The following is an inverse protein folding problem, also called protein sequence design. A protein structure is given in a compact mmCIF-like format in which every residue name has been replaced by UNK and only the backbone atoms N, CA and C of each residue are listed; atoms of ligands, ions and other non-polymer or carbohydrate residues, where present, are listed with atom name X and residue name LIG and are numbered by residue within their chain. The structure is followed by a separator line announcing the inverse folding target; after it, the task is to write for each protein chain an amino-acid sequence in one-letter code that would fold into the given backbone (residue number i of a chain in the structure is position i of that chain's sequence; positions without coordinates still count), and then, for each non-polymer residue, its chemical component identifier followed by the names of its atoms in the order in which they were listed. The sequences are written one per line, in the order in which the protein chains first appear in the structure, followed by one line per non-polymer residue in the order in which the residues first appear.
data_IF_971053832157
#
_entry.id   IF_971053832157
#
_cell.length_a   1.000
_cell.length_b   1.000
_cell.length_c   1.000
_cell.angle_alpha   90.00
_cell.angle_beta   90.00
_cell.angle_gamma   90.00
#
_symmetry.space_group_name_H-M   'P 1'
#
loop_
_entity.id
_entity.type
_entity.pdbx_description
1 polymer ?
#
# COMPACT_ATOMS: atom_id res chain seq x y z
N UNK A 1 -14.68 -18.94 -12.04
CA UNK A 1 -13.49 -19.04 -10.97
C UNK A 1 -13.46 -17.18 -10.86
N UNK A 2 -13.11 -16.71 -11.79
CA UNK A 2 -12.67 -15.24 -11.33
C UNK A 2 -13.44 -14.49 -10.08
N UNK A 3 -15.07 -14.59 -10.28
CA UNK A 3 -15.86 -13.91 -9.52
C UNK A 3 -15.67 -14.30 -7.86
N UNK A 4 -15.44 -15.79 -7.89
CA UNK A 4 -15.01 -16.65 -6.50
C UNK A 4 -13.40 -15.76 -5.83
N UNK A 5 -12.60 -15.96 -6.42
CA UNK A 5 -11.55 -15.16 -5.91
C UNK A 5 -11.53 -14.07 -6.12
N UNK A 6 -12.64 -12.62 -6.62
CA UNK A 6 -12.61 -11.61 -6.23
C UNK A 6 -13.49 -11.55 -4.98
N UNK A 7 -14.62 -12.39 -4.61
CA UNK A 7 -15.11 -12.48 -3.45
C UNK A 7 -14.31 -12.65 -2.04
N UNK A 8 -13.49 -13.76 -2.51
CA UNK A 8 -12.67 -14.01 -1.29
C UNK A 8 -11.63 -12.79 -0.94
N UNK A 9 -11.06 -12.12 -1.47
CA UNK A 9 -10.40 -11.06 -1.50
C UNK A 9 -10.89 -9.67 -1.05
N UNK A 10 -12.57 -9.35 -1.28
CA UNK A 10 -12.94 -8.11 -0.80
C UNK A 10 -12.76 -8.80 0.25
N UNK A 11 -13.48 -9.71 0.55
CA UNK A 11 -14.02 -10.60 1.76
C UNK A 11 -12.69 -10.60 3.03
N UNK A 12 -11.85 -10.93 2.69
CA UNK A 12 -10.13 -10.89 3.31
C UNK A 12 -9.88 -9.33 3.45
N UNK A 13 -9.78 -8.29 2.66
CA UNK A 13 -9.81 -7.13 2.61
C UNK A 13 -10.61 -6.28 3.48
N UNK A 14 -12.15 -6.71 3.77
CA UNK A 14 -12.88 -6.08 4.72
C UNK A 14 -12.80 -6.96 6.09
N UNK A 15 -12.14 -8.34 6.66
CA UNK A 15 -11.85 -9.06 7.69
C UNK A 15 -10.29 -8.38 8.14
N UNK A 16 -9.60 -7.88 7.42
CA UNK A 16 -8.38 -6.52 7.79
C UNK A 16 -8.89 -5.37 8.33
N UNK A 17 -10.23 -4.89 7.93
CA UNK A 17 -10.67 -3.63 8.07
C UNK A 17 -9.95 -2.58 7.18
N UNK A 18 -9.63 -3.04 6.09
CA UNK A 18 -8.55 -2.25 5.17
C UNK A 18 -9.68 -0.93 4.60
N UNK A 19 -10.88 -1.35 4.38
CA UNK A 19 -12.03 0.31 3.86
C UNK A 19 -12.26 0.79 5.22
N UNK A 20 -11.73 0.61 6.30
CA UNK A 20 -12.15 1.41 7.65
C UNK A 20 -10.30 2.52 7.68
N UNK A 21 -9.83 2.47 6.69
CA UNK A 21 -8.20 3.16 6.92
C UNK A 21 -8.26 4.52 6.38
N UNK A 22 -7.67 5.02 6.57
CA UNK A 22 -7.50 6.52 5.89
C UNK A 22 -6.54 5.90 4.39
N UNK A 23 -6.76 6.34 3.80
CA UNK A 23 -6.14 5.57 2.80
C UNK A 23 -5.46 7.04 0.96
N UNK A 24 -6.03 8.08 1.97
CA UNK A 24 -6.26 9.39 1.18
C UNK A 24 -4.94 10.15 0.39
N UNK A 25 -3.94 9.95 0.76
CA UNK A 25 -2.33 10.14 0.22
C UNK A 25 -1.70 8.85 0.78
N UNK A 26 -0.40 9.04 0.01
CA UNK A 26 0.93 8.40 -0.01
C UNK A 26 1.01 8.46 1.76
N UNK A 27 1.30 9.69 2.71
CA UNK A 27 1.81 9.49 3.86
C UNK A 27 0.59 9.08 4.47
N UNK A 28 -0.78 8.75 4.34
CA UNK A 28 -1.13 7.95 5.05
C UNK A 28 -1.57 6.92 4.67
N UNK A 29 -1.20 6.36 3.73
CA UNK A 29 -0.60 5.10 3.17
C UNK A 29 0.08 4.05 4.46
N UNK A 30 1.14 5.30 4.08
CA UNK A 30 2.93 4.76 4.96
C UNK A 30 2.47 5.06 6.21
N UNK A 31 1.45 5.36 7.09
CA UNK A 31 0.93 5.79 8.41
C UNK A 31 0.12 4.41 8.65
N UNK A 32 -0.85 4.33 7.91
CA UNK A 32 -1.49 3.03 7.90
C UNK A 32 -0.67 2.06 7.82
N UNK A 33 0.21 1.31 7.05
CA UNK A 33 1.01 0.21 7.28
C UNK A 33 1.60 0.23 8.45
N UNK A 34 2.69 1.52 8.78
CA UNK A 34 3.17 1.25 10.10
C UNK A 34 2.53 1.44 11.50
N UNK A 35 1.24 1.59 11.42
CA UNK A 35 0.33 0.94 12.63
C UNK A 35 0.13 -0.44 12.78
N UNK A 36 0.31 -1.38 11.57
CA UNK A 36 0.00 -2.50 11.18
C UNK A 36 1.12 -3.16 12.30
N UNK A 37 2.09 -2.88 12.09
CA UNK A 37 3.52 -3.99 12.21
C UNK A 37 5.02 -2.69 12.30
N UNK A 38 5.56 -3.02 13.40
CA UNK A 38 6.91 -2.44 13.28
C UNK A 38 7.69 -2.64 12.60
N UNK A 39 7.87 -3.72 11.55
CA UNK A 39 8.53 -4.36 10.69
C UNK A 39 8.77 -3.62 9.31
N UNK A 40 7.70 -2.75 9.18
CA UNK A 40 7.64 -1.34 7.89
C UNK A 40 9.06 -0.56 7.99
N UNK A 41 9.69 -0.67 9.18
CA UNK A 41 11.26 0.06 9.46
C UNK A 41 12.74 -0.76 8.92
N UNK A 42 11.85 -2.21 8.82
CA UNK A 42 12.83 -3.46 9.00
C UNK A 42 12.39 -3.75 7.09
N UNK A 43 11.41 -3.32 6.45
CA UNK A 43 11.14 -3.57 5.09
C UNK A 43 10.81 -1.79 4.42
N UNK A 44 12.01 -1.35 4.58
CA UNK A 44 12.08 0.17 3.95
C UNK A 44 11.29 0.01 2.36
N UNK A 45 10.13 0.69 2.38
CA UNK A 45 9.27 0.41 0.60
C UNK A 45 7.65 0.83 1.08
N UNK A 46 7.58 1.06 0.31
CA UNK A 46 6.00 0.95 -0.33
C UNK A 46 5.57 1.69 -1.27
N UNK A 47 4.09 2.43 -1.11
CA UNK A 47 3.85 3.26 -2.22
C UNK A 47 4.65 4.97 -2.02
N UNK A 48 5.40 5.35 -2.91
CA UNK A 48 6.37 6.15 -2.55
C UNK A 48 5.90 8.28 -3.24
N UNK A 49 4.97 7.50 -4.66
CA UNK A 49 4.37 8.91 -5.48
C UNK A 49 4.02 8.25 -6.79
N UNK A 50 3.54 9.23 -7.53
CA UNK A 50 3.01 8.95 -8.91
C UNK A 50 4.18 9.10 -9.55
N UNK A 51 4.22 8.47 -11.15
CA UNK A 51 4.85 9.34 -12.23
C UNK A 51 4.13 10.35 -12.93
N UNK A 52 4.36 10.68 -13.86
CA UNK A 52 4.38 11.89 -15.02
C UNK A 52 3.41 11.17 -15.49
N UNK A 53 2.98 10.10 -16.04
CA UNK A 53 1.95 9.23 -16.31
C UNK A 53 0.70 9.25 -15.43
N UNK A 54 0.87 9.43 -13.84
CA UNK A 54 -0.21 9.03 -13.29
C UNK A 54 -0.15 7.67 -12.81
N UNK A 55 0.93 6.79 -13.18
CA UNK A 55 1.80 5.48 -12.16
C UNK A 55 1.81 5.36 -11.02
N UNK A 56 1.16 5.17 -10.31
CA UNK A 56 1.36 4.58 -9.01
C UNK A 56 3.48 3.92 -8.61
N UNK A 57 3.74 4.38 -8.03
CA UNK A 57 5.32 4.11 -7.94
C UNK A 57 5.09 3.58 -6.61
N UNK A 58 5.36 2.22 -6.41
CA UNK A 58 5.60 1.05 -4.95
C UNK A 58 6.94 0.81 -5.11
N UNK A 59 8.15 1.14 -4.21
CA UNK A 59 9.33 1.37 -4.39
C UNK A 59 9.59 -0.39 -2.93
N UNK A 60 10.14 -0.91 -3.16
CA UNK A 60 10.50 -1.98 -1.91
C UNK A 60 12.12 -2.26 -2.09
N UNK A 61 12.91 -1.77 -0.86
CA UNK A 61 14.73 -1.89 -0.92
C UNK A 61 15.21 -3.24 -0.77
N UNK A 62 15.16 -4.20 -1.52
CA UNK A 62 15.39 -5.55 -1.30
C UNK A 62 16.79 -5.86 -0.44
N UNK A 63 17.93 -5.05 -1.09
CA UNK A 63 19.35 -5.04 -0.48
C UNK A 63 19.80 -4.68 0.62
N UNK A 64 18.30 -4.34 1.42
CA UNK A 64 18.94 -3.85 3.04
C UNK A 64 17.70 -4.67 3.97
N UNK A 65 16.87 -5.64 3.58
CA UNK A 65 16.21 -6.26 4.14
C UNK A 65 16.80 -7.59 4.36
N UNK A 66 16.87 -7.53 6.03
CA UNK A 66 17.45 -8.49 7.34
C UNK A 66 16.46 -9.60 7.50
N UNK A 67 16.31 -10.96 6.86
CA UNK A 67 15.35 -11.69 6.97
C UNK A 67 15.30 -12.63 7.91
N UNK A 68 16.28 -12.76 8.96
CA UNK A 68 16.44 -13.74 10.04
C UNK A 68 15.81 -12.47 11.10
N UNK A 69 16.19 -11.00 11.20
CA UNK A 69 15.47 -10.69 12.09
C UNK A 69 13.68 -9.74 11.93
N UNK A 70 13.95 -9.77 10.77
CA UNK A 70 11.98 -9.97 9.70
C UNK A 70 11.40 -10.86 10.86
N UNK A 71 11.68 -11.97 10.62
CA UNK A 71 11.00 -13.72 11.34
C UNK A 71 11.18 -13.22 12.81
N UNK A 72 11.88 -12.85 13.36
CA UNK A 72 12.09 -12.64 14.82
C UNK A 72 11.35 -11.63 15.43
N UNK A 73 11.57 -10.73 14.51
CA UNK A 73 10.70 -9.71 15.07
C UNK A 73 8.95 -9.56 14.86
N UNK A 74 8.62 -10.23 14.29
CA UNK A 74 7.05 -10.75 14.32
C UNK A 74 6.24 -11.56 13.55
N UNK A 75 5.57 -11.80 13.67
CA UNK A 75 4.59 -13.03 12.71
C UNK A 75 4.55 -12.13 11.41
N UNK A 76 4.61 -13.59 10.29
CA UNK A 76 4.45 -12.78 8.93
C UNK A 76 3.27 -12.95 9.06
N UNK A 77 1.89 -12.97 9.27
CA UNK A 77 0.84 -12.65 9.10
C UNK A 77 0.24 -11.62 9.10
N UNK A 78 1.06 -10.81 9.79
CA UNK A 78 1.22 -9.06 10.08
C UNK A 78 1.39 -8.21 8.96
N UNK A 79 2.86 -8.90 8.73
CA UNK A 79 3.51 -8.43 7.34
C UNK A 79 2.37 -8.62 6.17
N UNK A 80 1.95 -9.79 6.01
CA UNK A 80 0.73 -9.65 4.92
C UNK A 80 -0.22 -8.83 5.25
N UNK A 81 -0.74 -8.83 6.16
CA UNK A 81 -1.94 -7.94 6.54
C UNK A 81 -1.33 -6.69 6.01
N UNK A 82 -0.36 -6.12 6.25
CA UNK A 82 0.69 -4.46 5.61
C UNK A 82 0.65 -4.63 4.41
N UNK A 83 0.94 -5.69 3.81
CA UNK A 83 1.20 -5.94 2.37
C UNK A 83 -0.46 -5.50 1.50
N UNK A 84 -1.19 -6.11 2.07
CA UNK A 84 -2.87 -5.81 1.54
C UNK A 84 -2.94 -4.53 2.02
N UNK A 85 -2.92 -3.53 2.63
CA UNK A 85 -2.79 -2.46 3.12
C UNK A 85 -2.19 -1.61 2.18
N UNK A 86 -0.93 -1.92 1.93
CA UNK A 86 -0.41 -1.09 0.81
C UNK A 86 -0.97 -1.22 -0.54
N UNK A 87 -1.26 -2.71 -0.90
CA UNK A 87 -2.25 -2.85 -2.24
C UNK A 87 -3.52 -2.22 -2.69
N UNK A 88 -4.04 -1.92 -1.01
CA UNK A 88 -5.46 -0.86 -1.33
C UNK A 88 -4.78 0.37 -1.62
N UNK A 89 -4.22 0.68 -0.75
CA UNK A 89 -4.01 1.89 -0.77
C UNK A 89 -3.33 2.90 -1.98
N UNK A 90 -2.36 1.53 -2.78
CA UNK A 90 -1.83 2.35 -4.11
C UNK A 90 -3.56 2.10 -4.93
N UNK A 91 -4.32 1.18 -5.05
CA UNK A 91 -5.41 0.77 -5.40
C UNK A 91 -6.18 2.49 -5.83
N UNK A 92 -6.17 2.28 -4.09
CA UNK A 92 -7.07 3.98 -3.77
C UNK A 92 -7.11 5.25 -4.33
N UNK A 93 -5.22 5.39 -4.35
CA UNK A 93 -4.87 5.77 -5.36
C UNK A 93 -4.99 6.22 -6.43
N UNK A 94 -5.08 4.90 -7.19
CA UNK A 94 -5.44 5.14 -8.63
C UNK A 94 -6.40 5.58 -8.77
N UNK A 95 -7.36 5.03 -8.09
CA UNK A 95 -8.63 5.62 -8.40
C UNK A 95 -9.05 6.77 -8.42
N UNK A 96 -8.38 7.62 -6.76
CA UNK A 96 -8.40 9.37 -6.87
C UNK A 96 -7.62 9.73 -8.03
N UNK A 97 -6.69 9.46 -8.50
CA UNK A 97 -5.44 10.12 -9.31
C UNK A 97 -6.69 9.98 -10.74
N UNK A 98 -7.10 8.64 -11.02
CA UNK A 98 -7.41 8.68 -12.24
C UNK A 98 -8.63 9.71 -12.48
N UNK A 99 -9.58 9.15 -11.16
CA UNK A 99 -10.71 10.44 -11.36
C UNK A 99 -10.87 11.92 -11.31
N UNK A 100 -9.46 12.22 -10.86
CA UNK A 100 -8.49 13.65 -10.87
C UNK A 100 -8.59 13.85 -12.17
N UNK A 101 -7.91 12.95 -13.42
CA UNK A 101 -7.28 13.68 -14.29
C UNK A 101 -8.41 13.66 -15.66
N UNK A 102 -9.57 13.68 -15.47
CA UNK A 102 -10.37 14.81 -16.33
C UNK A 102 -10.50 16.30 -15.75
N UNK A 103 -9.32 16.82 -14.93
CA UNK A 103 -8.24 17.90 -14.96
C UNK A 103 -7.38 17.77 -14.52
N UNK A 104 -6.31 18.89 -14.36
CA UNK A 104 -4.98 18.79 -14.64
C UNK A 104 -4.33 18.28 -13.32
N UNK A 105 -3.25 17.15 -13.84
CA UNK A 105 -2.39 16.36 -12.75
C UNK A 105 -2.34 16.99 -11.32
N UNK A 106 -2.91 16.39 -10.47
CA UNK A 106 -2.74 15.99 -9.04
C UNK A 106 -0.87 16.72 -8.27
N UNK A 107 -0.53 18.00 -7.88
CA UNK A 107 0.54 18.55 -7.33
C UNK A 107 1.69 17.20 -6.52
N UNK A 108 0.85 16.22 -6.58
CA UNK A 108 1.72 15.08 -6.05
C UNK A 108 2.52 13.96 -6.91
N UNK A 109 1.93 14.80 -8.09
CA UNK A 109 2.80 14.18 -9.59
C UNK A 109 3.77 14.56 -9.78
N UNK A 110 4.05 16.03 -9.69
CA UNK A 110 5.32 16.80 -9.76
C UNK A 110 6.24 16.84 -9.14
N UNK A 111 6.34 16.25 -8.17
CA UNK A 111 7.39 15.77 -7.22
C UNK A 111 8.84 15.13 -7.08
N UNK A 112 8.79 14.03 -8.32
CA UNK A 112 9.99 13.28 -8.67
C UNK A 112 10.66 13.41 -10.10
#
# INVERSE_FOLDING_TARGET
MAAQKMEWALNTMNAVGVFDMDLSSVDAVQKAVRSITPIAEYFPGGVIGCDKNGNIINMHTMGQIRIRSLVDAERASKFFIGAIVDCEGAAHLMRLFNFILIRPVHPQCFAL
#
